data_IF_869019441829
#
_entry.id   IF_869019441829
#
_cell.length_a   1.000
_cell.length_b   1.000
_cell.length_c   1.000
_cell.angle_alpha   90.00
_cell.angle_beta   90.00
_cell.angle_gamma   90.00
#
_symmetry.space_group_name_H-M   'P 1'
#
loop_
_entity.id
_entity.type
_entity.pdbx_description
1 polymer ?
#
# COMPACT_ATOMS: atom_id res chain seq x y z
N UNK A 1 54.77 25.74 31.46
CA UNK A 1 55.50 27.20 31.24
C UNK A 1 56.71 27.05 30.12
N UNK A 2 56.66 27.78 29.05
CA UNK A 2 55.88 28.83 28.46
C UNK A 2 54.62 28.55 27.65
N UNK A 3 53.58 29.20 27.62
CA UNK A 3 52.80 30.52 28.07
C UNK A 3 53.68 32.06 27.52
N UNK A 4 52.62 32.39 26.73
CA UNK A 4 52.23 34.06 26.70
C UNK A 4 51.62 34.04 25.36
N UNK A 5 49.86 34.08 25.05
CA UNK A 5 49.06 34.95 25.91
C UNK A 5 49.14 36.00 24.87
N UNK A 6 48.36 36.30 24.36
CA UNK A 6 47.49 37.84 23.71
C UNK A 6 45.91 37.76 23.52
N UNK A 7 45.45 38.55 25.09
CA UNK A 7 44.10 38.48 25.19
C UNK A 7 44.04 39.96 24.81
N UNK A 8 43.14 40.85 24.13
CA UNK A 8 42.64 41.74 24.06
C UNK A 8 41.43 41.97 22.73
N UNK A 9 40.30 42.38 23.53
CA UNK A 9 39.53 43.17 22.86
C UNK A 9 37.83 42.31 22.60
N UNK A 10 37.07 42.11 23.37
CA UNK A 10 35.79 42.15 23.22
C UNK A 10 35.44 43.56 22.29
N UNK A 11 34.68 43.61 21.58
CA UNK A 11 33.77 45.05 20.89
C UNK A 11 32.09 44.71 21.77
N UNK A 12 31.83 45.48 22.70
CA UNK A 12 30.77 45.46 23.41
C UNK A 12 29.38 45.45 22.24
N UNK A 13 28.13 45.03 22.69
CA UNK A 13 26.50 44.72 22.92
C UNK A 13 26.10 46.05 21.55
N UNK A 14 24.80 45.18 21.49
CA UNK A 14 23.79 45.47 20.62
C UNK A 14 23.79 47.27 19.49
N UNK A 15 23.93 46.75 18.15
CA UNK A 15 23.23 47.47 17.68
C UNK A 15 21.81 46.49 16.94
N UNK A 16 20.32 46.84 17.38
CA UNK A 16 19.43 46.28 17.02
C UNK A 16 19.23 45.93 15.68
N UNK A 17 19.22 44.36 15.18
CA UNK A 17 18.98 44.20 13.57
C UNK A 17 17.12 44.53 13.90
N UNK A 18 17.06 45.72 12.71
CA UNK A 18 16.55 46.12 12.76
C UNK A 18 14.93 45.62 11.75
N UNK A 19 14.52 44.75 12.33
CA UNK A 19 13.32 43.46 11.79
C UNK A 19 12.53 44.32 10.70
N UNK A 20 13.18 44.57 9.34
CA UNK A 20 12.72 44.93 7.79
C UNK A 20 11.33 43.41 8.07
N UNK A 21 10.20 43.86 8.63
CA UNK A 21 8.99 43.24 7.86
C UNK A 21 9.03 42.88 6.93
N UNK A 22 9.77 41.25 6.24
CA UNK A 22 9.86 40.98 5.17
C UNK A 22 7.99 40.78 4.82
N UNK A 23 7.63 41.74 4.00
CA UNK A 23 6.04 41.57 3.60
C UNK A 23 6.69 40.82 2.36
N UNK A 24 5.52 39.80 2.97
CA UNK A 24 4.90 38.50 1.65
C UNK A 24 5.10 39.24 0.12
N UNK A 25 5.79 38.59 -0.71
CA UNK A 25 5.32 39.18 -2.24
C UNK A 25 3.80 39.35 -2.41
N UNK A 26 3.08 40.32 -3.03
CA UNK A 26 2.13 40.30 -3.29
C UNK A 26 1.39 39.18 -4.39
N UNK A 27 0.71 38.24 -4.28
CA UNK A 27 0.26 37.04 -4.81
C UNK A 27 0.62 37.47 -6.14
N UNK A 28 1.17 37.31 -7.13
CA UNK A 28 1.23 37.52 -8.46
C UNK A 28 -0.06 37.28 -8.85
N UNK A 29 -1.13 37.84 -9.41
CA UNK A 29 -1.45 37.62 -10.30
C UNK A 29 -1.65 36.10 -11.14
N UNK A 30 -2.12 35.16 -10.53
CA UNK A 30 -2.51 34.17 -11.19
C UNK A 30 -2.89 33.98 -12.88
N UNK A 31 -1.65 33.82 -13.62
CA UNK A 31 -2.27 33.96 -15.00
C UNK A 31 -3.57 33.04 -15.23
N UNK A 32 -4.38 33.81 -15.60
CA UNK A 32 -5.59 32.77 -16.23
C UNK A 32 -5.44 31.89 -16.69
N UNK A 33 -5.32 30.73 -16.57
CA UNK A 33 -5.00 29.69 -17.51
C UNK A 33 -5.88 30.20 -18.36
N UNK A 34 -4.73 30.06 -19.70
CA UNK A 34 -5.71 30.40 -21.08
C UNK A 34 -5.94 29.18 -20.92
N UNK A 35 -7.35 29.11 -21.53
CA UNK A 35 -8.36 28.30 -22.18
C UNK A 35 -7.64 27.77 -23.18
N UNK A 36 -7.08 26.83 -23.46
CA UNK A 36 -6.77 25.61 -24.46
C UNK A 36 -8.40 25.35 -24.81
N UNK A 37 -8.77 25.98 -26.16
CA UNK A 37 -9.99 25.48 -26.65
C UNK A 37 -10.02 24.19 -26.71
N UNK A 38 -9.77 23.30 -25.82
CA UNK A 38 -10.17 22.38 -25.86
C UNK A 38 -10.48 21.54 -26.67
N UNK A 39 -9.87 20.81 -27.66
CA UNK A 39 -10.21 19.34 -28.58
C UNK A 39 -11.60 19.36 -28.43
N UNK A 40 -11.78 19.06 -27.24
CA UNK A 40 -13.40 18.72 -26.41
C UNK A 40 -14.22 19.09 -26.74
N UNK A 41 -14.01 20.23 -27.29
CA UNK A 41 -15.52 21.21 -27.41
C UNK A 41 -16.40 20.85 -28.60
N UNK A 42 -15.63 20.13 -29.62
CA UNK A 42 -16.18 19.58 -30.67
C UNK A 42 -16.98 18.15 -30.31
N UNK A 43 -18.78 18.71 -30.73
CA UNK A 43 -19.40 17.39 -30.28
C UNK A 43 -19.07 16.39 -31.14
N UNK A 44 -18.91 16.52 -32.59
CA UNK A 44 -17.98 14.93 -33.33
C UNK A 44 -17.00 14.15 -32.40
N UNK A 45 -16.06 15.24 -32.47
CA UNK A 45 -14.82 14.56 -31.99
C UNK A 45 -15.01 13.88 -30.48
N UNK A 46 -15.97 14.51 -29.34
CA UNK A 46 -16.25 13.68 -28.43
C UNK A 46 -17.12 12.12 -28.48
N UNK A 47 -18.23 12.46 -29.79
CA UNK A 47 -18.70 11.08 -29.97
C UNK A 47 -17.87 9.74 -30.44
N UNK A 48 -17.34 10.46 -31.41
CA UNK A 48 -16.49 9.65 -32.19
C UNK A 48 -14.76 9.01 -30.69
N UNK A 49 -14.38 9.60 -30.07
CA UNK A 49 -13.66 9.31 -29.20
C UNK A 49 -14.67 8.54 -27.64
N UNK A 50 -16.02 8.70 -27.42
CA UNK A 50 -16.44 7.93 -26.66
C UNK A 50 -16.95 6.65 -27.45
N UNK A 51 -16.95 7.02 -28.88
CA UNK A 51 -17.32 5.48 -29.70
C UNK A 51 -16.23 4.22 -29.76
N UNK A 52 -14.87 4.95 -29.77
CA UNK A 52 -14.03 4.41 -29.90
C UNK A 52 -13.47 3.60 -28.24
N UNK A 53 -13.20 4.48 -27.28
CA UNK A 53 -13.45 4.37 -25.89
C UNK A 53 -14.42 2.66 -25.38
N UNK A 54 -15.65 3.33 -25.79
CA UNK A 54 -16.48 1.72 -25.83
C UNK A 54 -16.21 0.71 -27.01
N UNK A 55 -15.41 0.77 -28.40
CA UNK A 55 -15.11 -0.28 -28.73
C UNK A 55 -13.58 -0.80 -28.08
N UNK A 56 -12.94 0.00 -27.65
CA UNK A 56 -11.72 -0.53 -27.11
C UNK A 56 -11.76 -1.11 -25.68
N UNK A 57 -12.89 -1.06 -24.93
CA UNK A 57 -13.56 -0.82 -23.43
C UNK A 57 -13.72 -3.08 -23.74
N UNK A 58 -15.08 -2.60 -24.84
CA UNK A 58 -15.71 -3.77 -25.16
C UNK A 58 -14.96 -5.00 -25.72
N UNK A 59 -13.43 -4.59 -26.78
CA UNK A 59 -12.52 -5.25 -27.17
C UNK A 59 -11.99 -6.38 -25.47
N UNK A 60 -11.13 -5.34 -25.07
CA UNK A 60 -10.56 -5.63 -23.63
C UNK A 60 -11.71 -6.58 -22.78
N UNK A 61 -12.62 -6.35 -22.68
CA UNK A 61 -13.96 -7.08 -22.28
C UNK A 61 -14.27 -8.81 -22.91
N UNK A 62 -14.35 -8.67 -23.87
CA UNK A 62 -14.54 -9.78 -24.47
C UNK A 62 -12.95 -10.95 -24.24
N UNK A 63 -12.12 -10.06 -24.58
CA UNK A 63 -10.52 -10.47 -24.63
C UNK A 63 -9.91 -10.74 -23.08
N UNK A 64 -10.87 -10.46 -22.19
CA UNK A 64 -10.72 -10.81 -20.59
C UNK A 64 -11.24 -12.13 -20.53
N UNK A 65 -10.40 -13.37 -21.36
CA UNK A 65 -10.61 -14.68 -21.38
C UNK A 65 -10.99 -14.72 -19.52
N UNK A 66 -12.24 -15.51 -19.54
CA UNK A 66 -12.16 -15.73 -17.63
C UNK A 66 -11.11 -16.49 -17.26
N UNK A 67 -10.13 -15.90 -17.33
CA UNK A 67 -9.10 -16.46 -16.00
C UNK A 67 -9.92 -16.25 -14.74
N UNK A 68 -11.15 -16.64 -14.88
CA UNK A 68 -11.16 -16.76 -13.01
C UNK A 68 -9.80 -16.78 -12.38
N UNK A 69 -9.31 -15.43 -11.47
CA UNK A 69 -8.27 -15.68 -10.75
C UNK A 69 -8.04 -17.07 -10.38
N UNK A 70 -7.08 -18.02 -11.17
CA UNK A 70 -6.74 -19.39 -10.55
C UNK A 70 -6.82 -19.38 -9.28
N UNK A 71 -7.82 -20.28 -8.02
CA UNK A 71 -8.72 -20.94 -8.99
C UNK A 71 -8.61 -22.53 -8.39
N UNK A 72 -7.11 -22.41 -8.42
CA UNK A 72 -6.62 -24.05 -7.20
C UNK A 72 -5.71 -23.51 -6.51
N UNK A 73 -5.18 -24.24 -5.28
CA UNK A 73 -6.01 -24.72 -4.39
C UNK A 73 -6.39 -23.83 -2.58
N UNK A 74 -6.94 -23.87 -2.03
CA UNK A 74 -7.51 -23.23 -0.96
C UNK A 74 -8.24 -22.26 -0.57
N UNK A 75 -9.30 -22.40 -1.87
CA UNK A 75 -10.33 -21.09 -1.92
C UNK A 75 -11.52 -20.74 -1.17
N UNK A 76 -10.99 -21.57 0.22
CA UNK A 76 -12.85 -21.21 0.76
C UNK A 76 -13.03 -19.83 1.73
N UNK A 77 -11.68 -19.46 2.42
CA UNK A 77 -12.03 -18.50 3.18
C UNK A 77 -11.91 -16.44 1.96
N UNK A 78 -11.19 -16.87 1.18
CA UNK A 78 -10.75 -15.18 0.44
C UNK A 78 -12.02 -15.27 -0.91
N UNK A 79 -12.72 -16.39 -1.02
CA UNK A 79 -14.13 -15.79 -1.79
C UNK A 79 -15.27 -16.11 -0.85
N UNK A 80 -15.43 -16.32 -0.35
CA UNK A 80 -16.46 -15.83 1.11
C UNK A 80 -16.48 -14.78 1.62
N UNK A 81 -15.57 -14.27 2.32
CA UNK A 81 -15.36 -13.06 3.17
C UNK A 81 -15.30 -12.38 2.06
N UNK A 82 -14.66 -11.91 1.04
CA UNK A 82 -14.45 -10.93 0.30
C UNK A 82 -15.86 -10.39 -0.88
N UNK A 83 -16.68 -11.87 -0.99
CA UNK A 83 -17.80 -12.39 -1.44
C UNK A 83 -18.98 -11.51 -0.05
N UNK A 84 -18.87 -11.88 1.02
CA UNK A 84 -19.36 -11.62 2.14
C UNK A 84 -19.39 -10.32 2.78
N UNK A 85 -18.42 -9.47 2.47
CA UNK A 85 -18.18 -8.30 2.77
C UNK A 85 -18.79 -7.38 1.49
N UNK A 86 -18.47 -7.85 0.46
CA UNK A 86 -19.14 -6.99 -0.41
C UNK A 86 -20.92 -6.99 -0.52
N UNK A 87 -21.53 -7.65 -0.15
CA UNK A 87 -22.50 -8.15 -0.02
C UNK A 87 -23.05 -7.16 1.24
N UNK A 88 -22.49 -6.80 2.39
CA UNK A 88 -22.73 -6.55 3.25
C UNK A 88 -21.83 -4.81 3.39
N UNK A 89 -22.15 -4.08 3.49
CA UNK A 89 -21.23 -2.51 3.67
C UNK A 89 -20.56 -2.52 4.89
N UNK A 90 -21.60 -3.29 6.08
CA UNK A 90 -21.20 -3.09 7.86
C UNK A 90 -20.36 -4.18 7.86
N UNK A 91 -19.98 -5.45 6.99
CA UNK A 91 -19.07 -6.43 7.64
C UNK A 91 -18.27 -6.07 6.89
N UNK A 92 -17.97 -5.76 5.78
CA UNK A 92 -16.89 -4.72 4.95
C UNK A 92 -15.99 -4.29 5.98
N UNK A 93 -16.51 -3.24 6.10
CA UNK A 93 -15.94 -2.15 7.15
C UNK A 93 -15.31 -2.48 8.53
N UNK A 94 -15.54 -3.48 9.21
CA UNK A 94 -15.70 -4.43 10.44
C UNK A 94 -14.45 -4.87 10.17
N UNK A 95 -14.78 -5.78 8.90
CA UNK A 95 -13.22 -7.07 8.52
C UNK A 95 -12.12 -5.85 8.02
N UNK A 96 -11.98 -5.13 7.53
CA UNK A 96 -10.94 -3.87 7.14
C UNK A 96 -10.41 -3.82 8.55
N UNK A 97 -11.22 -2.84 9.55
CA UNK A 97 -10.70 -2.37 10.82
C UNK A 97 -10.26 -3.37 11.41
N UNK A 98 -10.44 -4.72 11.67
CA UNK A 98 -9.80 -5.81 12.00
C UNK A 98 -8.45 -6.09 11.70
N UNK A 99 -8.74 -6.41 10.10
CA UNK A 99 -7.27 -6.88 9.23
C UNK A 99 -6.34 -5.58 10.21
N UNK A 100 -6.46 -4.46 9.83
CA UNK A 100 -5.82 -2.77 10.00
C UNK A 100 -5.18 -3.23 11.70
N UNK A 101 -6.02 -3.26 12.30
CA UNK A 101 -5.17 -3.40 13.85
C UNK A 101 -4.60 -5.09 14.05
N UNK A 102 -4.62 -5.81 13.37
CA UNK A 102 -4.58 -7.10 14.00
C UNK A 102 -2.48 -7.15 13.85
N UNK A 103 -1.98 -6.39 13.49
CA UNK A 103 -0.41 -6.47 13.36
C UNK A 103 0.18 -5.72 14.74
N UNK A 104 -1.02 -4.94 15.28
CA UNK A 104 -0.99 -4.67 16.67
C UNK A 104 -0.89 -5.50 17.96
N UNK A 105 -1.57 -6.90 17.55
CA UNK A 105 -2.80 -7.50 18.21
C UNK A 105 -1.21 -8.65 19.00
N UNK A 106 -0.81 -8.26 19.70
CA UNK A 106 0.68 -9.37 20.23
C UNK A 106 0.54 -10.24 20.88
N UNK A 107 -0.86 -10.71 21.60
CA UNK A 107 -1.29 -11.85 22.46
C UNK A 107 -2.52 -12.80 21.58
N UNK A 108 -2.82 -13.76 21.83
CA UNK A 108 -3.91 -14.70 21.22
C UNK A 108 -5.43 -14.22 21.83
N UNK A 109 -5.21 -13.67 23.17
CA UNK A 109 -6.24 -13.11 24.06
C UNK A 109 -6.61 -11.97 23.47
N UNK A 110 -5.27 -11.28 22.58
CA UNK A 110 -6.21 -9.99 22.26
C UNK A 110 -6.80 -9.64 20.87
N UNK A 111 -6.26 -10.96 20.12
CA UNK A 111 -6.98 -11.19 18.68
C UNK A 111 -8.11 -11.66 18.79
N UNK A 112 -8.39 -12.69 19.79
CA UNK A 112 -9.63 -13.21 19.76
C UNK A 112 -10.89 -12.26 20.72
N UNK A 113 -10.43 -11.22 21.26
CA UNK A 113 -11.70 -9.84 22.09
C UNK A 113 -11.75 -9.30 20.98
N UNK A 114 -10.39 -8.92 20.07
CA UNK A 114 -10.57 -7.83 19.14
C UNK A 114 -11.59 -8.56 18.01
N UNK A 115 -11.82 -9.76 17.10
CA UNK A 115 -12.26 -10.11 16.92
C UNK A 115 -13.90 -10.80 17.15
N UNK A 116 -14.29 -10.74 18.48
CA UNK A 116 -15.51 -10.47 19.12
C UNK A 116 -16.03 -8.93 19.16
N UNK A 117 -15.63 -7.95 19.45
CA UNK A 117 -15.85 -6.94 19.42
C UNK A 117 -16.26 -6.63 18.01
N UNK A 118 -15.31 -6.75 17.09
CA UNK A 118 -15.31 -5.88 15.42
C UNK A 118 -16.84 -6.98 14.88
N UNK A 119 -17.23 -8.04 15.12
CA UNK A 119 -18.02 -8.55 14.72
C UNK A 119 -19.20 -8.77 15.85
N UNK A 120 -19.25 -8.45 16.89
CA UNK A 120 -20.72 -8.42 17.61
C UNK A 120 -21.56 -7.36 17.66
N UNK A 121 -21.56 -6.29 16.03
CA UNK A 121 -22.27 -5.39 15.98
C UNK A 121 -22.86 -6.00 14.30
N UNK A 122 -22.42 -7.30 13.95
CA UNK A 122 -22.86 -7.22 12.89
C UNK A 122 -23.54 -8.87 12.58
N UNK A 123 -24.34 -9.09 13.50
CA UNK A 123 -24.82 -10.30 14.33
C UNK A 123 -25.66 -10.64 13.48
N UNK A 124 -26.59 -9.86 12.71
CA UNK A 124 -27.71 -10.07 11.65
C UNK A 124 -27.54 -10.62 10.43
N UNK A 125 -26.69 -10.70 10.14
CA UNK A 125 -26.24 -10.30 8.29
C UNK A 125 -25.19 -11.58 8.46
N UNK A 126 -24.89 -12.97 9.02
CA UNK A 126 -23.68 -13.27 8.86
C UNK A 126 -24.13 -14.70 7.96
N UNK A 127 -23.11 -15.06 7.29
CA UNK A 127 -23.67 -16.50 6.78
C UNK A 127 -23.93 -17.88 7.83
N UNK A 128 -24.35 -18.53 8.14
CA UNK A 128 -24.62 -19.93 8.76
C UNK A 128 -22.74 -20.44 9.53
N UNK A 129 -21.99 -20.25 8.69
CA UNK A 129 -20.68 -20.65 8.96
C UNK A 129 -20.14 -20.27 9.68
N UNK A 130 -19.86 -19.02 10.00
CA UNK A 130 -19.59 -17.59 10.99
C UNK A 130 -20.63 -18.17 12.35
N UNK A 131 -21.60 -18.39 12.43
CA UNK A 131 -22.85 -18.77 13.66
C UNK A 131 -22.22 -19.62 14.30
N UNK A 132 -21.72 -20.91 13.91
CA UNK A 132 -21.02 -22.17 14.15
C UNK A 132 -19.71 -21.44 14.77
N UNK A 133 -18.86 -20.76 14.51
CA UNK A 133 -17.73 -20.33 14.88
C UNK A 133 -17.83 -19.34 16.43
N UNK A 134 -19.05 -18.53 16.33
CA UNK A 134 -19.67 -17.57 16.92
C UNK A 134 -19.65 -18.74 18.44
N UNK A 135 -20.67 -19.92 18.45
CA UNK A 135 -21.38 -20.83 19.20
C UNK A 135 -20.10 -21.32 19.90
N UNK A 136 -18.90 -21.79 19.07
CA UNK A 136 -17.29 -21.86 19.82
C UNK A 136 -17.01 -21.22 20.52
N UNK A 137 -16.95 -19.84 20.01
CA UNK A 137 -16.69 -18.70 20.64
C UNK A 137 -17.00 -18.00 21.85
N UNK A 138 -18.53 -18.03 22.30
CA UNK A 138 -18.92 -17.46 23.22
C UNK A 138 -18.60 -18.12 24.63
N UNK A 139 -18.42 -19.21 24.38
CA UNK A 139 -18.20 -19.79 25.07
C UNK A 139 -16.41 -20.37 25.89
N UNK A 140 -15.77 -19.38 25.17
CA UNK A 140 -14.03 -19.58 25.33
C UNK A 140 -13.73 -18.56 26.21
N UNK A 141 -12.97 -19.40 27.37
CA UNK A 141 -11.88 -18.55 28.04
C UNK A 141 -10.87 -18.12 27.36
N UNK A 142 -10.42 -16.88 28.15
CA UNK A 142 -9.21 -16.78 26.80
C UNK A 142 -8.06 -17.25 26.87
N UNK A 143 -8.24 -18.14 27.82
CA UNK A 143 -6.35 -19.00 28.07
C UNK A 143 -6.69 -20.53 27.18
N UNK A 144 -8.11 -20.58 26.36
CA UNK A 144 -8.76 -21.96 25.90
C UNK A 144 -7.13 -22.08 24.69
N UNK A 145 -7.44 -23.38 24.47
CA UNK A 145 -6.39 -23.73 23.02
C UNK A 145 -7.31 -23.81 21.87
N UNK A 146 -8.61 -23.65 21.79
CA UNK A 146 -9.30 -23.20 20.19
C UNK A 146 -9.14 -21.89 20.68
N UNK A 147 -9.11 -20.85 21.51
CA UNK A 147 -8.46 -19.07 21.12
C UNK A 147 -7.36 -19.17 20.79
N UNK A 148 -6.25 -19.99 20.90
CA UNK A 148 -4.90 -20.10 20.09
C UNK A 148 -4.88 -20.34 18.66
N UNK A 149 -5.72 -21.24 18.87
CA UNK A 149 -5.81 -21.99 17.21
C UNK A 149 -6.52 -20.79 16.23
N UNK A 150 -7.71 -20.54 16.87
CA UNK A 150 -8.07 -19.42 15.94
C UNK A 150 -7.42 -18.18 15.97
N UNK A 151 -6.90 -17.69 16.79
CA UNK A 151 -5.74 -16.46 16.78
C UNK A 151 -5.04 -16.96 16.09
N UNK A 152 -4.20 -17.89 15.68
CA UNK A 152 -3.16 -18.26 14.94
C UNK A 152 -4.06 -18.28 13.41
N UNK A 153 -5.08 -19.19 13.27
CA UNK A 153 -5.26 -19.18 11.71
C UNK A 153 -5.95 -17.48 11.19
N UNK A 154 -6.06 -17.03 11.95
CA UNK A 154 -6.65 -15.76 11.80
C UNK A 154 -4.87 -14.37 11.34
N UNK A 155 -4.01 -14.59 12.01
CA UNK A 155 -3.21 -14.43 11.46
C UNK A 155 -2.39 -15.02 10.23
N UNK A 156 -2.56 -16.27 10.39
CA UNK A 156 -2.00 -17.11 8.88
C UNK A 156 -2.90 -16.57 7.98
N UNK A 157 -4.15 -16.24 7.91
CA UNK A 157 -4.68 -15.75 7.06
C UNK A 157 -4.80 -14.34 6.70
N UNK A 158 -4.42 -13.38 7.63
CA UNK A 158 -4.32 -11.81 6.91
C UNK A 158 -2.86 -11.58 6.61
N UNK A 159 -1.87 -12.80 6.92
CA UNK A 159 -0.48 -12.97 6.63
C UNK A 159 0.06 -13.32 5.17
N UNK A 160 -1.27 -14.35 4.85
CA UNK A 160 -1.49 -14.32 3.45
C UNK A 160 -2.11 -13.66 2.74
N UNK A 161 -3.17 -12.94 2.79
CA UNK A 161 -3.55 -11.97 2.09
C UNK A 161 -2.57 -10.99 1.86
N UNK A 162 -1.91 -10.33 2.92
CA UNK A 162 -0.74 -9.21 2.79
C UNK A 162 0.44 -9.79 1.47
N UNK A 163 0.63 -10.62 1.65
CA UNK A 163 1.77 -11.16 0.82
C UNK A 163 0.98 -11.65 -1.14
N UNK A 164 -0.38 -11.44 -1.09
CA UNK A 164 -0.64 -11.21 -2.66
C UNK A 164 -0.44 -9.62 -2.88
N UNK A 165 -0.33 -8.95 -2.10
CA UNK A 165 0.01 -7.44 -2.63
C UNK A 165 1.18 -7.13 -2.37
N UNK A 166 2.01 -7.88 -1.72
CA UNK A 166 3.17 -7.34 -0.95
C UNK A 166 4.56 -8.54 -1.56
N UNK A 167 5.46 -7.92 -2.45
CA UNK A 167 6.21 -8.84 -3.56
C UNK A 167 7.10 -9.52 -2.36
N UNK A 168 7.62 -9.28 -1.67
CA UNK A 168 8.62 -9.86 -0.54
C UNK A 168 8.90 -9.05 0.47
N UNK A 169 9.49 -8.94 1.67
CA UNK A 169 10.11 -8.95 2.83
C UNK A 169 11.39 -8.62 3.04
N UNK A 170 12.02 -8.88 1.82
CA UNK A 170 13.82 -9.85 1.75
C UNK A 170 14.10 -9.12 0.09
N UNK A 171 14.71 -8.50 -0.08
CA UNK A 171 15.48 -8.89 -1.65
C UNK A 171 15.73 -9.89 -2.15
N UNK A 172 15.84 -11.13 -1.89
CA UNK A 172 15.63 -12.55 -2.29
C UNK A 172 14.28 -12.37 -2.89
N UNK A 173 12.91 -12.38 -2.26
CA UNK A 173 11.95 -12.37 -2.11
C UNK A 173 11.66 -11.61 -3.40
N UNK A 174 12.15 -10.40 -3.56
CA UNK A 174 11.71 -9.27 -4.46
C UNK A 174 11.97 -9.83 -5.44
N UNK A 175 13.37 -10.15 -5.97
CA UNK A 175 13.77 -10.92 -6.73
C UNK A 175 13.24 -12.38 -7.66
N UNK A 176 12.94 -13.04 -6.08
CA UNK A 176 11.85 -13.96 -6.82
C UNK A 176 10.53 -13.98 -7.40
N UNK A 177 9.83 -12.51 -6.90
CA UNK A 177 8.68 -12.23 -7.62
C UNK A 177 9.12 -11.56 -8.89
N UNK A 178 9.95 -10.44 -9.10
CA UNK A 178 9.96 -9.95 -10.39
C UNK A 178 10.97 -10.48 -11.17
N UNK A 179 11.58 -11.69 -11.36
CA UNK A 179 11.87 -12.99 -11.94
C UNK A 179 10.63 -13.57 -12.69
N UNK A 180 9.63 -13.56 -11.77
CA UNK A 180 8.28 -14.14 -12.03
C UNK A 180 7.63 -13.44 -13.63
N UNK A 181 7.39 -12.13 -13.40
CA UNK A 181 6.83 -11.27 -13.67
C UNK A 181 7.66 -11.42 -14.99
N UNK A 182 8.98 -10.90 -15.07
CA UNK A 182 9.77 -11.06 -16.12
C UNK A 182 10.12 -11.89 -17.33
N UNK A 183 9.65 -13.05 -16.36
CA UNK A 183 9.42 -14.87 -17.67
C UNK A 183 7.74 -14.47 -18.21
N UNK A 184 6.87 -13.94 -17.56
CA UNK A 184 5.61 -13.62 -18.27
C UNK A 184 5.93 -12.23 -19.30
N UNK A 185 7.03 -11.76 -19.76
CA UNK A 185 6.85 -10.40 -20.40
C UNK A 185 6.37 -8.91 -20.04
N UNK A 186 5.83 -9.08 -18.25
CA UNK A 186 5.94 -8.21 -17.94
C UNK A 186 6.88 -7.26 -16.79
N UNK A 187 6.98 -5.91 -17.68
CA UNK A 187 7.50 -4.84 -16.49
C UNK A 187 7.25 -4.90 -15.04
N UNK A 188 8.01 -4.16 -13.95
CA UNK A 188 7.75 -4.21 -12.92
C UNK A 188 8.27 -2.75 -12.42
N UNK A 189 7.02 -2.46 -11.10
CA UNK A 189 7.87 -1.32 -10.44
C UNK A 189 7.71 -1.89 -8.73
N UNK A 190 8.87 -1.03 -8.23
CA UNK A 190 8.87 -1.66 -6.56
C UNK A 190 8.63 -0.26 -5.78
N UNK A 191 7.51 -0.72 -4.89
CA UNK A 191 6.92 -0.13 -3.82
C UNK A 191 7.55 0.01 -2.70
N UNK A 192 8.35 0.12 -1.73
CA UNK A 192 8.40 0.24 -0.36
C UNK A 192 7.23 0.69 0.58
N UNK A 193 6.99 -0.29 1.23
CA UNK A 193 5.78 -0.02 2.06
C UNK A 193 6.33 0.43 3.74
N UNK A 194 5.86 1.84 4.07
CA UNK A 194 6.18 2.13 5.18
C UNK A 194 5.23 3.07 6.47
N UNK A 195 5.45 2.80 7.12
CA UNK A 195 4.25 4.36 8.07
C UNK A 195 5.00 5.29 7.83
N UNK A 196 3.91 6.66 7.67
CA UNK A 196 3.80 7.64 7.41
C UNK A 196 4.96 8.03 8.38
N UNK A 197 6.27 8.74 7.88
CA UNK A 197 7.57 9.73 8.38
C UNK A 197 6.64 11.01 8.84
N UNK A 198 7.22 11.25 10.09
CA UNK A 198 7.14 11.96 11.15
C UNK A 198 8.25 12.79 12.09
N UNK A 199 9.07 12.20 11.52
CA UNK A 199 10.81 12.53 11.37
C UNK A 199 11.78 12.45 10.69
N UNK A 200 12.96 13.57 10.60
CA UNK A 200 13.96 13.48 9.49
C UNK A 200 14.61 12.40 9.78
N UNK A 201 14.87 11.82 10.86
CA UNK A 201 15.57 10.09 11.32
C UNK A 201 14.95 9.29 10.14
N UNK A 202 13.55 9.28 10.77
CA UNK A 202 12.99 8.32 9.69
C UNK A 202 12.90 8.30 7.93
N UNK A 203 12.77 9.73 7.79
CA UNK A 203 13.03 10.05 6.46
C UNK A 203 14.61 9.58 5.96
N UNK A 204 15.61 9.74 6.16
CA UNK A 204 16.78 9.30 6.10
C UNK A 204 17.00 7.80 6.15
N UNK A 205 15.87 6.81 7.36
CA UNK A 205 15.99 5.80 7.61
C UNK A 205 15.34 5.20 6.14
N UNK A 206 14.06 5.47 5.67
CA UNK A 206 13.19 5.20 4.82
C UNK A 206 14.22 5.53 3.34
N UNK A 207 15.05 6.72 3.23
CA UNK A 207 15.76 6.20 1.92
C UNK A 207 16.80 5.58 2.02
N UNK A 208 17.47 5.18 3.33
CA UNK A 208 18.59 4.11 2.97
C UNK A 208 17.97 2.83 2.63
N UNK A 209 16.49 2.46 2.89
CA UNK A 209 15.94 1.14 2.45
C UNK A 209 15.50 1.39 1.11
N UNK A 210 15.58 2.27 0.46
CA UNK A 210 15.13 2.72 -1.17
C UNK A 210 16.63 2.16 -1.63
N UNK A 211 17.99 2.76 -0.97
CA UNK A 211 19.37 2.56 -1.75
C UNK A 211 19.82 1.24 -1.64
N UNK A 212 19.16 0.58 -0.12
CA UNK A 212 19.79 -0.90 0.14
C UNK A 212 18.71 -1.81 -0.84
N UNK A 213 17.42 -1.64 -0.99
CA UNK A 213 16.90 -2.23 -2.04
C UNK A 213 17.28 -1.97 -3.57
N UNK A 214 17.70 -0.80 -4.00
CA UNK A 214 18.17 -0.63 -5.21
C UNK A 214 19.89 -1.29 -5.36
N UNK A 215 20.85 -1.43 -4.36
CA UNK A 215 22.11 -1.81 -4.43
C UNK A 215 22.12 -3.54 -4.48
N UNK A 216 20.84 -4.09 -3.90
CA UNK A 216 20.42 -5.50 -3.49
C UNK A 216 20.23 -6.07 -5.25
N UNK A 217 18.87 -5.53 -5.85
CA UNK A 217 18.75 -5.61 -6.71
C UNK A 217 19.31 -5.59 -8.07
N UNK A 218 19.67 -4.54 -7.98
CA UNK A 218 21.07 -4.35 -9.43
C UNK A 218 21.40 -5.04 -9.97
N UNK A 219 22.07 -5.85 -9.07
CA UNK A 219 23.57 -6.73 -9.92
C UNK A 219 22.66 -7.44 -10.77
N UNK A 220 21.46 -8.55 -10.22
CA UNK A 220 21.29 -9.48 -10.84
C UNK A 220 20.03 -9.04 -12.05
N UNK A 221 19.54 -7.58 -11.42
CA UNK A 221 18.38 -7.32 -12.59
C UNK A 221 18.86 -7.04 -13.72
N UNK A 222 20.45 -6.60 -13.72
CA UNK A 222 21.21 -6.06 -15.18
C UNK A 222 21.45 -6.71 -15.77
N UNK A 223 21.86 -8.02 -15.28
CA UNK A 223 22.26 -9.22 -15.72
C UNK A 223 21.25 -9.93 -16.40
N UNK A 224 20.18 -9.67 -16.28
CA UNK A 224 18.72 -10.16 -17.59
C UNK A 224 18.99 -9.44 -19.01
N UNK A 225 18.86 -10.65 -19.82
CA UNK A 225 19.09 -10.52 -21.17
C UNK A 225 18.13 -9.42 -21.24
N UNK A 226 18.04 -8.58 -22.34
CA UNK A 226 17.11 -7.60 -22.92
C UNK A 226 15.81 -8.53 -23.53
N UNK A 227 14.52 -7.86 -23.06
CA UNK A 227 13.20 -8.27 -23.75
C UNK A 227 12.30 -7.20 -24.67
N UNK A 228 12.68 -7.00 -25.92
CA UNK A 228 12.04 -5.70 -26.21
C UNK A 228 10.86 -5.36 -25.72
N UNK A 229 9.93 -6.33 -25.50
CA UNK A 229 8.75 -5.83 -25.03
C UNK A 229 8.50 -5.14 -23.82
N UNK A 230 9.48 -5.48 -22.71
CA UNK A 230 9.28 -4.83 -21.36
C UNK A 230 10.37 -3.26 -21.16
N UNK A 231 11.78 -3.56 -22.14
CA UNK A 231 12.78 -2.75 -21.76
C UNK A 231 12.75 -1.62 -22.99
N UNK A 232 12.36 -1.90 -23.62
CA UNK A 232 12.14 -0.37 -25.17
C UNK A 232 10.68 -0.26 -24.80
N UNK A 233 10.70 1.03 -25.75
CA UNK A 233 9.57 1.72 -26.31
C UNK A 233 9.50 1.84 -27.68
N UNK A 234 8.52 2.83 -28.51
CA UNK A 234 8.80 3.08 -29.52
C UNK A 234 9.75 3.59 -30.25
N UNK A 235 10.68 4.10 -29.29
CA UNK A 235 11.98 4.51 -30.03
C UNK A 235 13.46 3.49 -30.04
N UNK A 236 13.35 2.75 -29.47
CA UNK A 236 13.90 1.12 -28.89
C UNK A 236 14.46 1.35 -27.67
#
# INVERSE_FOLDING_TARGET
MPLLADEAARPKSSKGVESKKLTPPKPSKRATPQSVATVADDPAWSSAVEAETQRVGSYVWQHLARRRPSIFERRWWDDRILGAAMADESLKVQMFRFVDVLPRLKTHGDVTRHLQEYFHEVQEHLPFAVEMVRFGVESLSPESVLSRALAYNARANAARMARRFIAGSSVDEVLTAVAALRKSSFAFTLDLLGEAVISESEAEAYQREYVDLLEGIAPVVNSWPENHQVDCDHEG
#
